data_IF_146639305651
#
_entry.id   IF_146639305651
#
_cell.length_a   1.000
_cell.length_b   1.000
_cell.length_c   1.000
_cell.angle_alpha   90.00
_cell.angle_beta   90.00
_cell.angle_gamma   90.00
#
_symmetry.space_group_name_H-M   'P 1'
#
loop_
_entity.id
_entity.type
_entity.pdbx_description
1 polymer ?
#
# COMPACT_ATOMS: atom_id res chain seq x y z
N UNK A 1 -13.49 19.18 -7.55
CA UNK A 1 -12.00 18.71 -7.01
C UNK A 1 -11.80 20.58 -6.03
N UNK A 2 -11.71 19.98 -4.55
CA UNK A 2 -11.55 21.19 -3.99
C UNK A 2 -9.70 21.72 -4.86
N UNK A 3 -9.52 23.08 -4.87
CA UNK A 3 -8.64 23.56 -4.94
C UNK A 3 -6.79 23.03 -4.26
N UNK A 4 -7.61 22.79 -2.83
CA UNK A 4 -6.41 22.46 -1.89
C UNK A 4 -5.42 21.35 -1.57
N UNK A 5 -6.27 19.91 -2.24
CA UNK A 5 -5.34 19.03 -2.12
C UNK A 5 -4.44 18.98 -3.11
N UNK A 6 -4.92 19.52 -4.50
CA UNK A 6 -3.58 19.17 -5.39
C UNK A 6 -2.60 20.11 -5.26
N UNK A 7 -2.68 20.96 -4.52
CA UNK A 7 -1.46 22.15 -4.47
C UNK A 7 -0.39 21.24 -3.15
N UNK A 8 -1.61 20.40 -2.39
CA UNK A 8 -0.37 19.62 -1.10
C UNK A 8 0.35 18.23 -1.86
N UNK A 9 0.43 18.22 -2.76
CA UNK A 9 1.35 16.99 -3.51
C UNK A 9 2.07 17.60 -4.14
N UNK A 10 1.73 18.98 -5.20
CA UNK A 10 2.34 18.73 -6.26
C UNK A 10 3.25 20.15 -6.43
N UNK A 11 3.22 21.02 -5.67
CA UNK A 11 3.68 22.54 -5.38
C UNK A 11 5.20 22.72 -5.94
N UNK A 12 5.97 22.00 -5.38
CA UNK A 12 7.19 22.04 -6.31
C UNK A 12 7.52 20.74 -7.68
N UNK A 13 6.17 20.08 -7.93
CA UNK A 13 6.56 19.34 -8.73
C UNK A 13 6.61 17.50 -8.07
N UNK A 14 6.45 16.55 -9.03
CA UNK A 14 6.36 15.29 -8.30
C UNK A 14 7.44 14.73 -7.79
N UNK A 15 8.64 15.23 -8.18
CA UNK A 15 10.34 14.79 -7.73
C UNK A 15 10.81 15.44 -6.07
N UNK A 16 9.92 16.49 -5.64
CA UNK A 16 10.09 17.29 -4.26
C UNK A 16 8.56 17.34 -4.02
N UNK A 17 8.16 16.43 -3.26
CA UNK A 17 6.71 16.98 -2.52
C UNK A 17 6.68 16.52 -1.49
N UNK A 18 5.91 17.49 -0.87
CA UNK A 18 5.94 17.56 0.72
C UNK A 18 5.66 16.15 1.44
N UNK A 19 4.90 15.04 0.71
CA UNK A 19 4.76 13.74 1.69
C UNK A 19 6.14 12.96 1.59
N UNK A 20 6.92 12.84 0.74
CA UNK A 20 8.80 12.31 0.51
C UNK A 20 8.95 13.15 2.10
N UNK A 21 9.12 13.91 2.07
CA UNK A 21 9.91 15.00 2.76
C UNK A 21 9.53 14.71 4.46
N UNK A 22 8.43 14.83 4.58
CA UNK A 22 7.68 14.47 5.84
C UNK A 22 8.22 12.91 6.48
N UNK A 23 8.14 12.51 5.56
CA UNK A 23 8.62 10.84 5.41
C UNK A 23 10.04 10.73 5.85
N UNK A 24 11.03 11.75 4.99
CA UNK A 24 12.48 11.51 5.65
C UNK A 24 12.47 12.79 6.12
N UNK A 25 12.17 13.35 6.88
CA UNK A 25 11.90 14.13 8.75
C UNK A 25 11.72 13.56 9.56
N UNK A 26 10.75 12.73 9.38
CA UNK A 26 10.52 11.76 10.86
C UNK A 26 10.71 10.04 10.60
N UNK A 27 12.02 10.10 9.71
CA UNK A 27 13.02 8.68 9.54
C UNK A 27 13.54 8.20 11.20
N UNK A 28 13.89 8.92 11.39
CA UNK A 28 14.85 8.69 12.31
C UNK A 28 14.16 8.68 13.76
N UNK A 29 13.01 9.32 14.38
CA UNK A 29 12.06 9.82 15.46
C UNK A 29 11.14 9.08 15.48
N UNK A 30 10.32 8.85 14.08
CA UNK A 30 9.22 8.39 14.13
C UNK A 30 8.25 9.68 13.64
N UNK A 31 8.32 10.63 13.97
CA UNK A 31 7.68 11.94 13.92
C UNK A 31 8.23 13.02 13.35
N UNK A 32 7.32 13.86 12.64
CA UNK A 32 8.29 15.44 12.44
C UNK A 32 8.20 16.20 13.46
N UNK A 33 9.84 16.50 13.62
CA UNK A 33 10.29 17.72 14.90
C UNK A 33 9.51 18.99 14.38
N UNK A 34 8.87 20.13 15.42
CA UNK A 34 8.54 21.24 15.18
C UNK A 34 9.33 22.26 14.18
N UNK A 35 10.81 22.20 14.02
CA UNK A 35 11.53 22.53 13.66
C UNK A 35 11.60 22.13 12.05
N UNK A 36 11.32 21.03 11.70
CA UNK A 36 11.24 20.60 10.44
C UNK A 36 10.00 20.74 10.00
N UNK A 37 8.70 21.01 10.55
CA UNK A 37 7.51 21.52 10.23
C UNK A 37 7.23 22.68 9.78
N UNK A 38 8.16 23.99 10.63
CA UNK A 38 8.95 25.15 10.09
C UNK A 38 9.60 25.47 8.84
N UNK A 39 10.55 24.66 8.83
CA UNK A 39 11.47 24.44 7.29
C UNK A 39 10.28 24.36 6.25
N UNK A 40 9.28 22.74 6.54
CA UNK A 40 8.65 22.36 5.42
C UNK A 40 7.75 22.57 4.74
N UNK A 41 6.86 23.89 5.95
CA UNK A 41 6.29 24.95 5.57
C UNK A 41 6.61 26.04 4.79
N UNK A 42 7.65 26.68 4.99
CA UNK A 42 8.84 27.53 4.31
C UNK A 42 9.24 27.26 2.98
N UNK A 43 9.85 25.71 2.66
CA UNK A 43 10.06 25.05 2.01
C UNK A 43 9.09 25.67 0.50
N UNK A 44 7.59 24.16 1.11
CA UNK A 44 6.55 24.57 0.43
C UNK A 44 5.67 25.27 0.17
N UNK A 45 5.92 26.22 1.04
CA UNK A 45 4.89 27.98 0.94
C UNK A 45 3.70 27.28 1.44
N UNK A 46 3.08 26.97 2.14
CA UNK A 46 2.39 26.68 2.96
C UNK A 46 2.40 27.04 4.64
N UNK A 47 1.24 27.37 5.39
CA UNK A 47 1.11 27.46 6.74
C UNK A 47 1.64 26.11 7.20
N UNK A 48 2.39 26.24 8.43
CA UNK A 48 2.28 24.77 9.56
C UNK A 48 1.60 24.65 10.24
N UNK A 49 0.36 25.26 10.13
CA UNK A 49 -1.00 23.95 10.86
C UNK A 49 -1.20 22.74 9.68
N UNK A 50 -1.18 23.64 8.47
CA UNK A 50 -1.58 22.37 7.03
C UNK A 50 -0.13 21.52 7.15
N UNK A 51 0.92 21.60 7.40
CA UNK A 51 2.35 20.97 7.28
C UNK A 51 1.82 19.92 8.76
N UNK A 52 1.62 20.00 9.75
CA UNK A 52 1.79 19.73 10.70
C UNK A 52 0.56 18.77 10.73
N UNK A 53 -0.47 19.68 10.29
CA UNK A 53 -1.95 18.75 9.87
C UNK A 53 -1.89 17.22 9.10
N UNK A 54 -0.70 17.41 8.46
CA UNK A 54 -1.02 16.21 7.60
C UNK A 54 0.32 15.40 7.55
N UNK A 55 0.90 15.93 8.60
CA UNK A 55 1.98 14.65 9.44
C UNK A 55 1.26 14.12 10.06
N UNK A 56 0.14 14.67 11.30
CA UNK A 56 -0.57 13.99 12.26
C UNK A 56 -1.67 12.95 11.42
N UNK A 57 -2.08 13.28 10.05
CA UNK A 57 -3.06 12.21 9.76
C UNK A 57 -2.31 11.12 9.61
N UNK A 58 -0.80 11.02 8.99
CA UNK A 58 -0.50 9.51 8.57
C UNK A 58 -0.01 8.73 10.06
N UNK A 59 -0.75 7.48 9.93
CA UNK A 59 0.02 6.94 11.50
C UNK A 59 1.12 6.68 11.80
N UNK A 60 2.36 6.46 10.70
CA UNK A 60 3.42 6.41 11.24
C UNK A 60 4.38 7.92 11.47
N UNK A 61 3.90 8.87 11.70
CA UNK A 61 4.13 10.16 11.32
C UNK A 61 3.95 11.04 12.58
N UNK A 62 2.85 10.27 13.60
CA UNK A 62 1.74 11.14 14.25
C UNK A 62 3.01 10.95 15.99
N UNK A 63 2.88 12.07 16.59
CA UNK A 63 3.58 12.22 17.76
C UNK A 63 3.63 10.74 18.56
N UNK A 64 2.64 10.25 18.77
CA UNK A 64 2.39 9.39 20.17
C UNK A 64 3.70 8.22 19.58
N UNK A 65 4.06 7.74 17.82
CA UNK A 65 5.25 6.97 18.21
C UNK A 65 6.29 7.62 17.88
N UNK A 66 6.37 8.67 18.68
CA UNK A 66 7.56 9.14 18.76
C UNK A 66 8.75 8.06 19.54
N UNK A 67 9.76 7.76 18.82
CA UNK A 67 10.31 6.66 19.75
C UNK A 67 9.93 5.11 19.69
N UNK A 68 9.07 4.93 19.26
CA UNK A 68 8.68 3.63 18.78
C UNK A 68 9.41 3.07 17.93
N UNK A 69 10.21 2.02 18.30
CA UNK A 69 11.01 1.39 17.39
C UNK A 69 10.04 0.42 16.82
N UNK A 70 8.89 -0.57 17.39
CA UNK A 70 8.37 -1.65 17.13
C UNK A 70 6.85 -1.73 17.18
N UNK A 71 5.91 -2.54 16.68
CA UNK A 71 4.50 -2.28 16.78
C UNK A 71 4.01 -3.47 16.80
N UNK A 72 2.97 -3.61 17.25
CA UNK A 72 2.18 -4.57 17.69
C UNK A 72 0.50 -4.42 16.88
N UNK A 73 0.60 -5.21 15.65
CA UNK A 73 -1.03 -5.26 14.99
C UNK A 73 -2.02 -5.24 16.49
N UNK A 74 -3.04 -4.33 16.05
CA UNK A 74 -4.32 -4.24 16.74
C UNK A 74 -5.40 -4.12 15.95
N UNK A 75 -5.08 -4.66 14.60
CA UNK A 75 -6.24 -4.91 13.34
C UNK A 75 -7.15 -5.72 13.71
N UNK A 76 -8.69 -5.40 13.60
CA UNK A 76 -9.57 -6.32 13.92
C UNK A 76 -9.37 -8.27 13.57
N UNK A 77 -8.80 -8.40 13.15
CA UNK A 77 -8.44 -9.78 12.40
C UNK A 77 -7.49 -10.43 13.37
N UNK A 78 -6.55 -9.58 13.83
CA UNK A 78 -5.69 -10.22 14.97
C UNK A 78 -5.74 -10.06 16.11
N UNK A 79 -6.45 -9.28 16.31
CA UNK A 79 -7.92 -9.30 17.80
C UNK A 79 -8.59 -10.19 17.93
N UNK A 80 -9.28 -10.71 16.74
CA UNK A 80 -10.10 -11.67 16.83
C UNK A 80 -9.40 -12.98 17.55
N UNK A 81 -8.04 -13.30 16.52
CA UNK A 81 -7.12 -14.22 16.80
C UNK A 81 -6.54 -14.69 17.99
N UNK A 82 -7.02 -13.23 19.01
CA UNK A 82 -6.31 -13.72 19.97
C UNK A 82 -4.45 -13.80 20.53
N UNK A 83 -4.00 -14.00 19.39
CA UNK A 83 -2.39 -13.14 19.17
C UNK A 83 -1.33 -12.68 20.02
N UNK A 84 -1.80 -11.04 19.90
CA UNK A 84 -1.46 -10.25 19.96
C UNK A 84 -0.61 -10.39 21.39
N UNK A 85 -1.08 -10.48 22.07
CA UNK A 85 -0.66 -10.61 23.50
C UNK A 85 0.50 -11.44 23.56
N UNK A 86 0.64 -12.14 23.02
CA UNK A 86 2.00 -12.98 23.35
C UNK A 86 3.13 -12.62 22.64
N UNK A 87 2.53 -11.44 21.23
CA UNK A 87 3.39 -10.84 20.66
C UNK A 87 4.14 -9.62 21.32
N UNK A 88 3.06 -8.82 21.77
CA UNK A 88 3.94 -7.94 23.03
C UNK A 88 4.64 -8.23 24.14
N UNK A 89 4.39 -9.62 24.14
CA UNK A 89 5.04 -10.22 25.88
C UNK A 89 6.48 -10.86 25.08
N UNK A 90 6.40 -11.16 24.04
CA UNK A 90 7.72 -11.29 23.33
C UNK A 90 8.60 -10.43 23.06
N UNK A 91 7.83 -9.09 22.54
CA UNK A 91 8.62 -7.94 22.15
C UNK A 91 8.90 -7.32 23.88
N UNK A 92 8.29 -7.01 24.69
CA UNK A 92 8.88 -6.92 26.01
C UNK A 92 10.07 -6.93 26.40
N UNK A 93 10.58 -8.32 25.73
CA UNK A 93 11.99 -9.26 26.07
C UNK A 93 13.08 -8.31 26.16
N UNK A 94 12.96 -7.88 24.50
CA UNK A 94 13.64 -7.11 23.54
C UNK A 94 13.59 -5.49 23.92
N UNK A 95 12.71 -4.79 24.06
CA UNK A 95 12.31 -3.74 23.81
C UNK A 95 11.54 -3.25 25.17
N UNK A 96 11.97 -1.73 25.82
CA UNK A 96 11.12 -1.22 26.49
C UNK A 96 9.48 -0.93 26.10
N UNK A 97 8.83 -0.90 27.03
CA UNK A 97 7.57 -0.44 26.70
C UNK A 97 7.18 0.64 26.15
N UNK A 98 8.32 1.65 26.19
CA UNK A 98 8.12 2.76 25.92
C UNK A 98 8.31 2.73 24.06
N UNK A 99 9.51 1.94 23.99
CA UNK A 99 9.95 1.90 22.40
C UNK A 99 8.83 0.62 21.23
N UNK A 100 7.78 -0.21 22.33
CA UNK A 100 6.36 -0.69 21.86
C UNK A 100 5.10 0.40 21.66
N UNK A 101 5.13 -0.07 19.98
CA UNK A 101 3.73 0.91 19.93
C UNK A 101 2.70 0.22 19.43
N UNK A 102 1.85 0.65 19.01
CA UNK A 102 0.53 -0.24 18.00
C UNK A 102 0.30 0.46 16.94
N UNK A 103 -0.19 -0.39 15.76
CA UNK A 103 -0.91 0.06 14.54
C UNK A 103 -1.50 -1.08 13.77
N UNK A 104 -2.62 -0.38 13.10
CA UNK A 104 -4.01 -0.71 12.33
C UNK A 104 -3.34 -1.34 11.21
N UNK A 105 -3.36 -2.26 11.06
CA UNK A 105 -3.36 -3.65 10.58
C UNK A 105 -1.93 -3.29 10.02
N UNK A 106 -1.37 -4.37 9.78
CA UNK A 106 0.06 -4.98 9.38
C UNK A 106 -0.16 -5.42 8.12
N UNK A 107 -1.03 -6.11 7.09
CA UNK A 107 -1.21 -6.73 6.26
C UNK A 107 -0.72 -8.53 5.80
N UNK A 108 -0.46 -9.07 7.82
CA UNK A 108 0.16 -10.00 7.73
C UNK A 108 -0.96 -11.20 8.06
N UNK A 109 -2.34 -10.45 8.01
CA UNK A 109 -3.65 -11.11 9.17
C UNK A 109 -3.97 -12.74 8.30
N UNK A 110 -2.82 -13.88 7.38
CA UNK A 110 -2.94 -14.68 7.20
C UNK A 110 -2.28 -15.66 7.92
N UNK A 111 -1.19 -14.85 8.47
CA UNK A 111 -0.53 -15.81 9.40
C UNK A 111 -0.73 -15.69 11.03
N UNK A 112 -1.74 -14.37 11.19
CA UNK A 112 -1.72 -13.82 12.76
C UNK A 112 -0.35 -13.42 13.18
N UNK A 113 -0.59 -12.99 14.26
CA UNK A 113 0.68 -12.58 15.40
C UNK A 113 1.32 -11.74 14.68
N UNK A 114 0.76 -10.71 14.18
CA UNK A 114 1.60 -9.77 13.16
C UNK A 114 2.36 -8.41 14.26
N UNK A 115 3.42 -8.18 13.92
CA UNK A 115 3.99 -7.07 14.15
C UNK A 115 5.44 -6.77 13.29
N UNK A 116 5.45 -5.53 14.07
CA UNK A 116 6.66 -4.43 12.69
C UNK A 116 7.82 -4.37 13.47
N UNK A 117 8.69 -4.35 12.70
CA UNK A 117 10.19 -4.37 13.78
C UNK A 117 11.41 -3.71 12.67
N UNK A 118 11.48 -2.47 12.36
CA UNK A 118 12.78 -1.66 11.76
C UNK A 118 12.10 -1.34 10.32
N UNK A 119 10.81 -1.24 10.47
CA UNK A 119 9.94 -0.93 9.04
C UNK A 119 9.37 -2.09 7.96
N UNK A 120 9.94 -3.23 8.95
CA UNK A 120 9.24 -4.44 7.68
C UNK A 120 7.92 -5.01 9.02
N UNK A 121 7.45 -5.85 8.19
CA UNK A 121 6.19 -6.51 8.76
C UNK A 121 6.51 -7.95 8.63
N UNK A 122 6.19 -8.46 9.95
CA UNK A 122 6.55 -10.04 10.32
C UNK A 122 5.26 -10.48 11.15
N UNK A 123 4.86 -11.55 10.97
CA UNK A 123 4.01 -12.32 11.81
C UNK A 123 4.46 -14.19 12.16
N UNK A 124 3.39 -14.76 12.48
CA UNK A 124 3.15 -16.02 12.82
C UNK A 124 4.62 -16.60 13.76
N UNK A 125 5.59 -17.73 13.57
CA UNK A 125 7.03 -17.92 14.18
C UNK A 125 7.80 -16.92 14.15
N UNK A 126 7.77 -15.65 13.42
CA UNK A 126 8.76 -15.01 13.22
C UNK A 126 9.43 -14.30 14.41
N UNK A 127 8.11 -14.69 15.02
CA UNK A 127 8.11 -13.54 16.87
C UNK A 127 9.25 -14.39 17.59
N UNK A 128 9.35 -15.50 17.12
CA UNK A 128 10.35 -15.95 18.52
C UNK A 128 12.25 -15.88 17.73
N UNK A 129 12.43 -15.33 16.97
CA UNK A 129 13.65 -15.11 15.91
C UNK A 129 13.89 -13.27 16.13
N UNK A 130 13.56 -12.68 17.29
CA UNK A 130 13.54 -11.08 17.42
C UNK A 130 15.07 -10.80 17.01
N UNK A 131 16.19 -11.15 17.67
CA UNK A 131 17.50 -10.99 17.60
C UNK A 131 18.00 -10.91 16.05
N UNK A 132 17.75 -12.20 15.28
CA UNK A 132 18.03 -12.16 14.03
C UNK A 132 16.74 -10.75 13.27
N UNK A 133 15.64 -10.68 13.10
CA UNK A 133 14.98 -9.46 12.90
C UNK A 133 15.51 -7.93 13.15
N UNK A 134 16.30 -7.86 13.86
CA UNK A 134 17.02 -6.53 14.17
C UNK A 134 18.34 -6.48 13.20
N UNK A 135 18.56 -7.54 12.60
CA UNK A 135 19.38 -7.01 11.48
C UNK A 135 18.88 -6.59 10.27
N UNK A 136 17.46 -6.74 10.07
CA UNK A 136 17.19 -5.82 8.77
C UNK A 136 17.20 -6.75 7.91
N UNK A 137 16.74 -8.37 8.13
CA UNK A 137 16.86 -9.18 7.29
C UNK A 137 15.38 -9.23 6.53
N UNK A 138 14.99 -9.33 5.37
CA UNK A 138 14.20 -9.52 4.93
C UNK A 138 13.63 -11.01 5.10
N UNK A 139 12.68 -11.35 5.65
CA UNK A 139 11.69 -13.35 5.75
C UNK A 139 11.88 -13.48 3.79
N UNK A 140 11.66 -15.40 4.05
CA UNK A 140 11.71 -15.63 3.04
C UNK A 140 10.21 -15.05 2.37
N UNK A 141 9.82 -15.11 1.24
CA UNK A 141 8.79 -14.74 0.94
C UNK A 141 7.35 -15.50 0.85
N UNK A 142 6.17 -14.42 1.24
CA UNK A 142 5.12 -15.26 2.21
C UNK A 142 4.35 -16.57 1.68
N UNK A 143 4.20 -17.77 2.11
CA UNK A 143 3.10 -18.55 1.79
C UNK A 143 2.00 -18.40 1.85
N UNK A 144 1.09 -18.14 0.98
CA UNK A 144 -0.16 -18.53 1.08
C UNK A 144 -0.90 -20.04 0.87
N UNK A 145 -2.01 -20.05 1.50
CA UNK A 145 -2.97 -21.45 1.19
C UNK A 145 -4.10 -20.53 0.22
N UNK A 146 -3.73 -20.98 -1.36
CA UNK A 146 -4.34 -20.41 -2.51
C UNK A 146 -5.54 -21.92 -2.81
N UNK A 147 -6.01 -21.42 -2.79
CA UNK A 147 -7.83 -22.44 -3.57
C UNK A 147 -8.42 -21.25 -4.40
N UNK A 148 -8.82 -21.92 -5.92
CA UNK A 148 -10.10 -21.80 -6.46
C UNK A 148 -11.47 -22.02 -6.54
N UNK A 149 -12.84 -22.00 -6.62
CA UNK A 149 -13.11 -22.58 -6.84
C UNK A 149 -13.77 -22.32 -8.55
N UNK A 150 -13.11 -23.03 -9.27
CA UNK A 150 -13.75 -22.93 -10.66
C UNK A 150 -12.20 -22.66 -11.29
N UNK A 151 -12.05 -21.61 -12.59
CA UNK A 151 -11.27 -21.31 -13.64
C UNK A 151 -10.13 -20.13 -12.04
N UNK A 152 -8.68 -20.29 -11.76
CA UNK A 152 -8.19 -19.56 -11.50
C UNK A 152 -8.24 -18.41 -12.73
N UNK A 153 -8.54 -17.53 -12.15
CA UNK A 153 -7.97 -15.96 -12.88
C UNK A 153 -6.77 -15.59 -12.44
N UNK A 154 -7.13 -14.53 -10.75
CA UNK A 154 -5.97 -13.84 -10.37
C UNK A 154 -4.37 -15.03 -9.63
N UNK A 155 -4.96 -16.05 -9.76
CA UNK A 155 -4.24 -16.95 -8.98
C UNK A 155 -3.71 -17.88 -10.00
N UNK A 156 -3.52 -17.78 -11.46
CA UNK A 156 -3.52 -19.01 -12.28
C UNK A 156 -1.58 -18.82 -12.03
N UNK A 157 -1.43 -20.06 -12.89
CA UNK A 157 0.25 -20.01 -12.87
C UNK A 157 0.80 -19.00 -13.95
N UNK A 158 1.74 -18.57 -13.55
CA UNK A 158 2.34 -17.18 -14.26
C UNK A 158 3.09 -17.91 -15.59
N UNK A 159 2.65 -17.77 -17.08
CA UNK A 159 3.48 -18.72 -18.05
C UNK A 159 4.74 -18.38 -18.22
N UNK A 160 5.33 -17.15 -17.85
CA UNK A 160 6.85 -16.21 -18.20
C UNK A 160 6.27 -15.71 -18.98
N UNK A 161 7.32 -14.56 -18.45
CA UNK A 161 7.33 -13.31 -19.19
C UNK A 161 6.78 -13.20 -20.96
N UNK A 162 7.91 -13.65 -21.43
CA UNK A 162 7.64 -13.58 -22.90
C UNK A 162 5.95 -13.84 -23.60
N UNK A 163 5.64 -15.02 -22.84
CA UNK A 163 3.86 -15.26 -23.19
C UNK A 163 3.03 -14.64 -22.33
N UNK A 164 3.52 -13.82 -21.38
CA UNK A 164 2.41 -12.83 -20.66
C UNK A 164 2.31 -11.76 -21.51
N UNK A 165 3.03 -11.13 -22.09
CA UNK A 165 3.22 -9.75 -22.47
C UNK A 165 2.95 -9.82 -23.89
N UNK A 166 2.42 -10.99 -24.86
CA UNK A 166 2.01 -11.26 -25.71
C UNK A 166 0.78 -10.20 -25.88
N UNK A 167 0.08 -10.41 -24.81
CA UNK A 167 -1.49 -10.17 -24.55
C UNK A 167 -1.50 -8.47 -24.89
N UNK A 168 -0.56 -7.58 -24.51
CA UNK A 168 0.14 -6.24 -24.54
C UNK A 168 0.17 -6.23 -26.11
N UNK A 169 1.21 -6.94 -26.95
CA UNK A 169 1.22 -6.01 -28.37
C UNK A 169 -0.01 -6.93 -28.61
N UNK A 170 -0.99 -8.18 -29.06
CA UNK A 170 -2.34 -7.73 -29.32
C UNK A 170 -3.27 -6.49 -29.11
N UNK A 171 -2.84 -6.45 -27.61
CA UNK A 171 -4.09 -4.80 -26.76
C UNK A 171 -3.81 -3.76 -28.24
N UNK A 172 -2.20 -3.52 -28.40
CA UNK A 172 -1.51 -2.04 -28.96
C UNK A 172 -1.97 -2.29 -30.36
N UNK A 173 -2.47 -3.30 -30.73
CA UNK A 173 -3.15 -3.46 -32.14
C UNK A 173 -4.41 -3.46 -32.38
N UNK A 174 -5.34 -3.08 -31.05
CA UNK A 174 -6.67 -2.73 -31.47
C UNK A 174 -7.02 -1.57 -31.02
N UNK A 175 -7.71 -0.84 -31.57
CA UNK A 175 -8.14 0.72 -30.98
C UNK A 175 -8.57 0.18 -29.46
N UNK A 176 -8.64 1.61 -28.57
CA UNK A 176 -8.95 2.23 -27.37
C UNK A 176 -10.42 1.99 -27.53
N UNK A 177 -11.61 2.43 -28.16
CA UNK A 177 -12.85 1.70 -28.35
C UNK A 177 -13.25 0.12 -28.27
N UNK A 178 -12.65 -0.45 -29.02
CA UNK A 178 -12.46 -1.95 -29.38
C UNK A 178 -11.99 -3.08 -27.96
N UNK A 179 -10.88 -2.15 -27.23
CA UNK A 179 -10.80 -2.79 -25.94
C UNK A 179 -11.92 -2.74 -25.27
N UNK A 180 -12.26 -1.29 -25.02
CA UNK A 180 -13.30 -0.89 -23.64
C UNK A 180 -14.28 -1.23 -24.18
N UNK A 181 -15.23 -1.79 -25.36
CA UNK A 181 -16.32 -2.48 -25.86
C UNK A 181 -16.04 -4.20 -25.06
N UNK A 182 -14.47 -5.04 -25.00
CA UNK A 182 -14.46 -5.91 -24.85
C UNK A 182 -14.96 -5.85 -23.09
N UNK A 183 -13.97 -4.31 -22.50
CA UNK A 183 -14.23 -4.30 -21.15
C UNK A 183 -15.90 -4.46 -20.59
N UNK A 184 -16.47 -3.51 -21.53
CA UNK A 184 -17.84 -3.45 -21.16
C UNK A 184 -18.99 -4.96 -21.35
N UNK A 185 -18.67 -5.60 -22.45
CA UNK A 185 -18.82 -6.87 -22.69
C UNK A 185 -18.71 -7.76 -21.83
N UNK A 186 -17.22 -7.36 -20.82
CA UNK A 186 -16.74 -8.73 -20.05
C UNK A 186 -17.47 -8.13 -18.38
N UNK A 187 -18.73 -7.48 -18.64
CA UNK A 187 -19.03 -6.89 -17.14
C UNK A 187 -17.93 -7.16 -15.88
N UNK A 188 -16.64 -6.64 -16.45
CA UNK A 188 -15.77 -6.50 -15.17
C UNK A 188 -16.15 -5.44 -14.21
N UNK A 189 -15.74 -5.78 -12.76
CA UNK A 189 -16.58 -4.50 -11.68
C UNK A 189 -15.10 -4.53 -10.85
N UNK A 190 -14.94 -3.20 -9.98
CA UNK A 190 -13.96 -3.46 -9.57
C UNK A 190 -14.26 -4.03 -8.19
N UNK A 191 -12.69 -5.16 -7.71
CA UNK A 191 -12.23 -5.50 -6.46
C UNK A 191 -11.72 -5.31 -5.23
N UNK A 192 -11.66 -3.56 -5.05
CA UNK A 192 -11.55 -3.34 -4.12
C UNK A 192 -12.89 -2.94 -3.07
N UNK A 193 -13.93 -3.05 -3.17
CA UNK A 193 -15.16 -3.63 -2.58
C UNK A 193 -16.55 -2.76 -3.13
N UNK A 194 -16.55 -1.58 -3.88
CA UNK A 194 -17.34 -0.79 -4.19
C UNK A 194 -17.76 -1.67 -5.64
N UNK A 195 -17.50 -2.25 -6.34
CA UNK A 195 -18.07 -2.84 -6.85
C UNK A 195 -18.33 -2.22 -8.14
N UNK A 196 -18.06 -1.31 -8.66
CA UNK A 196 -18.62 -0.43 -9.87
C UNK A 196 -17.85 -1.04 -11.22
N UNK A 197 -18.62 -1.09 -12.62
CA UNK A 197 -18.31 -1.11 -13.77
C UNK A 197 -16.75 -0.74 -14.25
N UNK A 198 -15.85 -1.05 -14.10
CA UNK A 198 -14.18 -0.76 -14.87
C UNK A 198 -14.41 0.50 -16.31
N UNK A 199 -14.75 -0.56 -16.98
CA UNK A 199 -15.61 -0.07 -18.30
C UNK A 199 -16.01 1.51 -18.55
N UNK A 200 -16.96 1.60 -17.42
CA UNK A 200 -17.58 3.13 -17.00
C UNK A 200 -16.43 3.81 -16.59
N UNK A 201 -15.24 3.56 -15.91
CA UNK A 201 -14.40 4.64 -15.06
C UNK A 201 -13.95 5.07 -16.15
N UNK A 202 -12.96 3.90 -16.71
CA UNK A 202 -12.17 4.12 -18.11
C UNK A 202 -12.88 5.03 -18.78
N UNK A 203 -14.24 4.89 -19.41
CA UNK A 203 -14.68 5.77 -20.62
C UNK A 203 -14.98 7.41 -20.17
N UNK A 204 -15.27 7.10 -18.98
CA UNK A 204 -15.55 8.49 -18.23
C UNK A 204 -13.94 9.44 -18.49
N UNK A 205 -13.14 9.01 -18.08
CA UNK A 205 -11.57 9.24 -17.93
C UNK A 205 -11.23 9.71 -19.34
N UNK A 206 -11.63 8.74 -20.64
CA UNK A 206 -10.93 8.71 -21.59
C UNK A 206 -11.74 9.71 -22.44
N UNK A 207 -13.25 9.99 -22.48
CA UNK A 207 -14.09 11.48 -22.86
C UNK A 207 -13.82 12.49 -21.80
N UNK A 208 -12.73 12.36 -20.90
CA UNK A 208 -12.89 14.12 -20.50
C UNK A 208 -11.24 14.80 -21.03
N UNK A 209 -11.22 16.11 -21.47
CA UNK A 209 -10.53 16.88 -21.91
C UNK A 209 -9.64 17.12 -20.88
N UNK A 210 -8.15 16.62 -21.87
CA UNK A 210 -6.83 16.63 -20.85
C UNK A 210 -5.73 16.43 -21.29
N UNK A 211 -4.71 16.85 -21.54
CA UNK A 211 -3.37 16.65 -22.42
C UNK A 211 -2.68 15.43 -21.48
N UNK A 212 -2.86 15.30 -20.30
CA UNK A 212 -2.42 14.04 -19.24
C UNK A 212 -3.27 13.76 -18.60
N UNK A 213 -3.34 12.42 -18.56
CA UNK A 213 -4.49 11.04 -17.69
C UNK A 213 -3.20 10.47 -17.09
N UNK A 214 -4.03 10.01 -16.18
CA UNK A 214 -3.19 8.89 -14.58
C UNK A 214 -4.02 7.69 -14.46
N UNK A 215 -3.24 6.29 -14.57
CA UNK A 215 -3.78 5.47 -14.00
C UNK A 215 -3.06 5.30 -12.55
N UNK A 216 -4.26 4.88 -11.61
CA UNK A 216 -3.81 4.78 -10.52
C UNK A 216 -4.03 3.59 -9.68
N UNK A 217 -2.98 2.55 -9.54
CA UNK A 217 -3.36 1.23 -8.51
C UNK A 217 -3.33 1.40 -7.40
N UNK A 218 -4.47 1.55 -6.78
CA UNK A 218 -5.07 1.70 -4.66
C UNK A 218 -4.18 0.59 -4.84
N UNK A 219 -2.98 -0.06 -4.04
CA UNK A 219 -2.47 -1.20 -3.37
C UNK A 219 -2.45 -1.14 -1.89
N UNK A 220 -3.25 0.26 -1.14
CA UNK A 220 -3.10 0.32 0.56
C UNK A 220 -4.58 -0.66 0.64
N UNK A 221 -4.02 -1.89 0.82
CA UNK A 221 -5.10 -3.18 1.24
C UNK A 221 -5.34 -3.02 2.94
N UNK A 222 -5.93 -1.59 3.25
CA UNK A 222 -6.15 -1.58 4.78
C UNK A 222 -7.25 -2.40 5.84
N UNK A 223 -7.65 -2.94 4.89
CA UNK A 223 -9.17 -3.93 5.60
C UNK A 223 -8.58 -5.23 6.56
N UNK A 224 -8.72 -4.90 7.42
CA UNK A 224 -8.09 -6.15 8.37
C UNK A 224 -8.69 -7.62 8.15
N UNK A 225 -7.72 -8.17 7.67
CA UNK A 225 -8.36 -9.28 6.67
C UNK A 225 -8.05 -9.72 5.53
N UNK A 226 -7.94 -8.45 5.00
CA UNK A 226 -7.69 -8.66 3.34
C UNK A 226 -6.14 -8.74 3.07
N UNK A 227 -5.70 -9.32 1.91
CA UNK A 227 -4.06 -9.35 1.68
C UNK A 227 -4.33 -10.30 0.39
N UNK A 228 -5.17 -10.23 -0.49
CA UNK A 228 -4.90 -10.60 -1.59
C UNK A 228 -4.20 -9.43 -2.92
N UNK A 229 -4.16 -8.26 -2.56
CA UNK A 229 -3.37 -7.51 -3.59
C UNK A 229 -2.09 -7.45 -3.08
N UNK A 230 -1.90 -7.77 -1.62
CA UNK A 230 -0.46 -8.39 -1.47
C UNK A 230 -0.05 -9.35 -1.99
N UNK A 231 -1.01 -10.58 -1.84
CA UNK A 231 -0.51 -11.88 -2.62
C UNK A 231 -0.36 -11.49 -4.32
N UNK A 232 -1.09 -10.72 -4.42
CA UNK A 232 -1.08 -10.16 -6.07
C UNK A 232 0.32 -9.36 -6.17
N UNK A 233 0.92 -8.35 -5.26
CA UNK A 233 1.93 -7.79 -5.53
C UNK A 233 3.96 -8.89 -6.02
N UNK A 234 3.59 -9.55 -4.77
CA UNK A 234 4.67 -10.75 -4.38
C UNK A 234 4.37 -11.34 -5.17
N UNK A 235 3.56 -12.24 -5.71
CA UNK A 235 3.24 -13.07 -6.31
C UNK A 235 3.03 -12.95 -7.97
N UNK A 236 1.97 -12.09 -8.05
CA UNK A 236 1.73 -12.03 -9.55
C UNK A 236 2.04 -10.35 -10.12
N UNK A 237 3.09 -9.81 -9.80
CA UNK A 237 3.40 -8.67 -10.03
C UNK A 237 3.15 -7.50 -11.69
N UNK A 238 3.40 -8.67 -12.42
CA UNK A 238 3.38 -8.75 -14.02
C UNK A 238 1.91 -8.81 -14.74
N UNK A 239 0.80 -9.44 -13.53
CA UNK A 239 -0.13 -9.20 -13.89
C UNK A 239 -1.30 -7.80 -13.10
N UNK A 240 -0.63 -7.23 -12.36
CA UNK A 240 -0.71 -5.74 -11.74
C UNK A 240 -0.23 -4.63 -13.42
N UNK A 241 1.16 -4.96 -13.54
CA UNK A 241 1.62 -4.23 -14.20
C UNK A 241 1.12 -4.24 -15.61
N UNK A 242 0.56 -5.56 -16.29
CA UNK A 242 0.04 -5.42 -17.59
C UNK A 242 -1.24 -5.15 -17.75
N UNK A 243 -2.01 -5.19 -16.33
CA UNK A 243 -3.51 -4.61 -16.00
C UNK A 243 -3.16 -3.13 -16.27
N UNK A 244 -2.31 -2.23 -15.69
CA UNK A 244 -1.76 -1.23 -15.50
C UNK A 244 -1.48 -0.42 -16.39
N UNK A 245 -1.03 -0.96 -17.33
CA UNK A 245 -0.79 -0.61 -18.93
C UNK A 245 -1.65 -0.85 -20.21
N UNK A 246 -2.60 -1.76 -19.99
CA UNK A 246 -3.65 -1.76 -20.88
C UNK A 246 -4.84 -0.41 -20.69
N UNK A 247 -5.17 -0.52 -18.81
CA UNK A 247 -5.89 0.53 -18.36
C UNK A 247 -5.73 1.83 -18.66
N UNK A 248 -3.94 2.36 -18.90
CA UNK A 248 -3.39 3.43 -19.58
C UNK A 248 -3.54 3.81 -20.79
N UNK A 249 -3.65 2.31 -21.46
CA UNK A 249 -3.47 2.60 -23.53
C UNK A 249 -5.26 2.87 -24.02
N UNK A 250 -6.00 2.62 -22.79
CA UNK A 250 -7.26 2.88 -23.25
C UNK A 250 -7.53 4.32 -23.10
#
# INVERSE_FOLDING_TARGET
MSKNLGELSGRKGLQDNLFEELGIAARETGTVAPEDVEKLAEKFLMGEANVYGTATFYDFLRPEHKGKKVYVCNGSACMTAGTQGEVRKKLSQHYSENEIGEMCCLGRCHENSAFNVNGLNYSGDAIDNIATLKKGERGAMDKYNVASHGTPVLTNTFPGIDEYYKILGTALNMSADDLLAELKTSGLRGRGGAGFPISFKLDSCKNTEGDQKFIVCNADEGDPGAYSDRYLLEHQPHSVLLGMMIAGYI
#
